data_IF_153767397971
#
_entry.id   IF_153767397971
#
_cell.length_a   1.000
_cell.length_b   1.000
_cell.length_c   1.000
_cell.angle_alpha   90.00
_cell.angle_beta   90.00
_cell.angle_gamma   90.00
#
_symmetry.space_group_name_H-M   'P 1'
#
loop_
_entity.id
_entity.type
_entity.pdbx_description
1 polymer ?
#
# COMPACT_ATOMS: atom_id res chain seq x y z
N UNK A 1 23.32 -41.25 2.20
CA UNK A 1 22.36 -40.29 2.92
C UNK A 1 21.93 -39.35 1.03
N UNK A 2 20.98 -39.95 0.56
CA UNK A 2 20.38 -39.32 -0.83
C UNK A 2 19.75 -38.31 -0.34
N UNK A 3 19.63 -37.09 -1.38
CA UNK A 3 18.29 -36.53 -1.61
C UNK A 3 17.21 -36.72 -1.85
N UNK A 4 16.24 -36.03 -1.01
CA UNK A 4 14.86 -36.45 -0.73
C UNK A 4 13.93 -35.70 -2.05
N UNK A 5 13.00 -36.22 -2.72
CA UNK A 5 12.28 -36.01 -3.90
C UNK A 5 11.41 -34.95 -3.66
N UNK A 6 11.45 -33.85 -3.53
CA UNK A 6 9.54 -32.86 -3.77
C UNK A 6 9.85 -32.75 -4.75
N UNK A 7 9.71 -33.33 -5.55
CA UNK A 7 8.41 -33.27 -7.26
C UNK A 7 7.92 -32.08 -7.15
N UNK A 8 8.20 -31.24 -8.10
CA UNK A 8 7.65 -29.67 -8.57
C UNK A 8 6.10 -30.52 -8.97
N UNK A 9 4.89 -30.03 -8.31
CA UNK A 9 3.25 -29.54 -9.25
C UNK A 9 3.60 -28.37 -10.09
N UNK A 10 4.07 -28.32 -11.17
CA UNK A 10 3.58 -27.67 -12.22
C UNK A 10 1.84 -27.35 -12.45
N UNK A 11 1.36 -26.89 -11.75
CA UNK A 11 0.03 -26.07 -12.09
C UNK A 11 -0.33 -25.64 -13.53
N UNK A 12 0.08 -25.54 -14.70
CA UNK A 12 0.12 -24.61 -15.54
C UNK A 12 -1.56 -24.74 -15.91
N UNK A 13 -2.18 -23.63 -15.58
CA UNK A 13 -3.30 -22.67 -15.97
C UNK A 13 -3.00 -20.96 -16.45
N UNK A 14 -2.57 -21.38 -17.59
CA UNK A 14 -2.86 -20.79 -18.52
C UNK A 14 -4.27 -19.66 -18.65
N UNK A 15 -4.29 -18.18 -18.07
CA UNK A 15 -4.99 -17.11 -18.23
C UNK A 15 -4.65 -16.28 -17.18
N UNK A 16 -3.91 -16.26 -16.48
CA UNK A 16 -4.01 -15.28 -15.28
C UNK A 16 -2.87 -14.17 -15.23
N UNK A 17 -3.39 -12.89 -15.51
CA UNK A 17 -2.20 -11.91 -14.99
C UNK A 17 -1.08 -11.88 -13.67
N UNK A 18 0.01 -11.81 -13.95
CA UNK A 18 0.97 -11.96 -12.58
C UNK A 18 0.46 -11.70 -11.40
N UNK A 19 0.44 -12.58 -10.39
CA UNK A 19 0.59 -12.05 -8.80
C UNK A 19 2.08 -11.02 -8.96
N UNK A 20 1.94 -10.36 -8.64
CA UNK A 20 3.81 -9.31 -8.34
C UNK A 20 3.86 -10.19 -7.42
N UNK A 21 5.26 -11.11 -7.76
CA UNK A 21 5.94 -11.49 -7.04
C UNK A 21 6.95 -10.43 -6.51
N UNK A 22 7.48 -10.84 -4.80
CA UNK A 22 7.91 -9.70 -4.49
C UNK A 22 9.33 -9.43 -5.11
N UNK A 23 9.85 -8.52 -5.20
CA UNK A 23 11.42 -8.18 -5.72
C UNK A 23 12.32 -9.40 -4.79
N UNK A 24 12.77 -9.58 -5.71
CA UNK A 24 14.20 -11.19 -5.28
C UNK A 24 14.83 -10.35 -4.64
N UNK A 25 15.11 -9.54 -4.23
CA UNK A 25 15.95 -8.88 -3.40
C UNK A 25 15.78 -9.00 -1.62
N UNK A 26 16.33 -9.52 -0.88
CA UNK A 26 16.13 -9.05 0.86
C UNK A 26 16.58 -8.11 1.07
N UNK A 27 16.43 -7.04 -0.16
CA UNK A 27 16.15 -5.42 0.28
C UNK A 27 15.02 -4.83 1.03
N UNK A 28 14.95 -3.89 1.83
CA UNK A 28 13.56 -3.34 1.84
C UNK A 28 13.04 -2.66 0.81
N UNK A 29 11.38 -2.45 0.45
CA UNK A 29 11.38 -1.77 -0.85
C UNK A 29 10.30 -0.45 -0.20
N UNK A 30 9.95 0.53 -1.78
CA UNK A 30 9.38 1.13 -1.39
C UNK A 30 7.18 0.54 -1.35
N UNK A 31 6.57 0.62 -0.10
CA UNK A 31 5.46 0.27 -0.12
C UNK A 31 4.68 1.32 -0.59
N UNK A 32 3.65 0.87 -2.09
CA UNK A 32 2.49 2.12 -2.80
C UNK A 32 1.25 1.63 -1.67
N UNK A 33 0.85 2.96 -0.82
CA UNK A 33 -0.47 2.77 0.00
C UNK A 33 -1.43 3.31 -0.76
N UNK A 34 -2.66 2.58 -1.08
CA UNK A 34 -3.48 3.90 -1.29
C UNK A 34 -5.28 2.76 -1.89
N UNK A 35 -6.44 3.27 -2.32
CA UNK A 35 -7.26 2.51 -2.68
C UNK A 35 -7.55 2.92 -4.06
N UNK A 36 -7.88 1.33 -4.48
CA UNK A 36 -7.54 0.75 -6.03
C UNK A 36 -8.49 1.07 -6.46
N UNK A 37 -9.83 1.77 -6.33
CA UNK A 37 -11.42 1.54 -6.31
C UNK A 37 -12.01 1.67 -7.80
N UNK A 38 -10.82 2.03 -8.06
CA UNK A 38 -10.93 2.91 -9.59
C UNK A 38 -9.59 2.28 -11.00
N UNK A 39 -10.08 2.91 -11.92
CA UNK A 39 -8.87 2.46 -12.90
C UNK A 39 -8.20 3.43 -13.20
N UNK A 40 -8.50 4.61 -12.49
CA UNK A 40 -7.82 5.73 -12.51
C UNK A 40 -6.68 6.12 -11.63
N UNK A 41 -7.08 5.41 -10.63
CA UNK A 41 -6.36 5.19 -9.47
C UNK A 41 -5.37 4.36 -9.39
N UNK A 42 -5.64 3.38 -10.41
CA UNK A 42 -4.55 1.86 -10.58
C UNK A 42 -3.38 2.55 -11.77
N UNK A 43 -4.37 3.08 -12.66
CA UNK A 43 -3.15 3.51 -14.00
C UNK A 43 -2.46 4.61 -12.95
N UNK A 44 -2.55 5.49 -12.26
CA UNK A 44 -1.33 6.54 -11.44
C UNK A 44 -0.63 5.41 -10.43
N UNK A 45 -1.00 4.55 -9.67
CA UNK A 45 -0.58 3.93 -8.83
C UNK A 45 0.76 3.40 -9.64
N UNK A 46 0.38 2.51 -11.19
CA UNK A 46 1.24 2.06 -12.02
C UNK A 46 2.69 3.25 -12.36
N UNK A 47 1.95 4.34 -12.32
CA UNK A 47 3.19 5.31 -13.31
C UNK A 47 4.01 5.48 -11.82
N UNK A 48 3.45 5.79 -10.85
CA UNK A 48 4.46 5.95 -10.17
C UNK A 48 5.43 4.73 -9.83
N UNK A 49 4.47 3.61 -9.60
CA UNK A 49 5.42 2.24 -8.90
C UNK A 49 6.63 2.48 -10.56
N UNK A 50 6.40 3.11 -11.61
CA UNK A 50 7.30 2.64 -12.71
C UNK A 50 8.79 3.46 -12.61
N UNK A 51 8.38 4.66 -12.10
CA UNK A 51 9.27 5.89 -11.56
C UNK A 51 9.80 5.86 -10.97
N UNK A 52 9.34 4.98 -9.61
CA UNK A 52 10.45 4.50 -8.20
C UNK A 52 11.27 3.21 -9.10
N UNK A 53 10.86 2.48 -9.55
CA UNK A 53 11.67 0.94 -9.93
C UNK A 53 12.47 1.70 -11.13
N UNK A 54 12.24 2.92 -11.96
CA UNK A 54 13.28 3.54 -13.05
C UNK A 54 14.09 4.51 -11.98
N UNK A 55 14.39 4.43 -10.70
CA UNK A 55 14.96 5.13 -10.23
C UNK A 55 15.84 4.10 -9.36
N UNK A 56 15.73 3.05 -9.70
CA UNK A 56 16.45 1.93 -9.00
C UNK A 56 15.97 1.42 -7.61
N UNK A 57 14.85 1.44 -7.16
CA UNK A 57 14.35 0.91 -5.85
C UNK A 57 12.78 0.14 -6.54
N UNK A 58 13.32 -0.75 -5.59
CA UNK A 58 11.72 -1.82 -5.81
C UNK A 58 10.68 -1.24 -4.58
N UNK A 59 9.44 -1.26 -5.84
CA UNK A 59 8.25 -1.07 -5.14
C UNK A 59 7.23 -2.18 -5.37
N UNK A 60 6.49 -1.75 -4.07
CA UNK A 60 5.43 -2.85 -3.85
C UNK A 60 3.97 -2.36 -3.82
N UNK A 61 3.09 -2.80 -4.60
CA UNK A 61 2.04 -2.72 -4.35
C UNK A 61 1.11 -3.72 -3.78
N UNK A 62 -0.23 -3.86 -2.65
CA UNK A 62 -0.93 -5.00 -2.86
C UNK A 62 -2.19 -5.19 -4.41
N UNK A 63 -1.34 -6.07 -5.06
CA UNK A 63 -2.51 -6.49 -6.09
C UNK A 63 -2.76 -7.78 -5.82
N UNK A 64 -3.80 -7.34 -5.02
CA UNK A 64 -4.93 -9.45 -5.76
C UNK A 64 -5.71 -9.46 -6.61
N UNK A 65 -5.76 -10.42 -7.09
CA UNK A 65 -6.55 -11.33 -7.94
C UNK A 65 -7.46 -12.60 -6.71
N UNK A 66 -8.55 -12.49 -7.72
CA UNK A 66 -9.66 -13.71 -7.73
C UNK A 66 -8.90 -14.45 -6.03
N UNK A 67 -9.39 -14.56 -4.98
CA UNK A 67 -8.98 -15.95 -4.05
C UNK A 67 -7.56 -15.55 -3.53
N UNK A 68 -7.24 -14.56 -3.42
CA UNK A 68 -5.82 -14.19 -2.61
C UNK A 68 -6.38 -13.15 -1.18
N UNK A 69 -5.66 -13.70 0.15
CA UNK A 69 -6.22 -12.87 0.84
C UNK A 69 -5.08 -11.56 1.14
N UNK A 70 -5.85 -10.40 0.95
CA UNK A 70 -5.20 -9.28 0.92
C UNK A 70 -4.51 -8.80 2.23
N UNK A 71 -4.72 -9.79 3.07
CA UNK A 71 -4.62 -9.06 4.27
C UNK A 71 -3.00 -9.87 4.78
N UNK A 72 -2.90 -10.74 4.28
CA UNK A 72 -1.52 -11.60 4.41
C UNK A 72 -0.81 -10.44 3.24
N UNK A 73 -1.11 -10.24 2.11
CA UNK A 73 -0.24 -9.51 0.53
C UNK A 73 0.26 -8.07 1.45
N UNK A 74 -0.71 -7.39 2.62
CA UNK A 74 -0.64 -5.89 3.44
C UNK A 74 0.72 -5.91 4.43
N UNK A 75 0.09 -7.35 5.17
CA UNK A 75 1.14 -7.71 6.41
C UNK A 75 2.90 -8.08 5.43
N UNK A 76 2.49 -8.31 4.49
CA UNK A 76 4.08 -8.83 3.75
C UNK A 76 4.82 -7.60 3.30
N UNK A 77 4.00 -6.69 2.55
CA UNK A 77 4.19 -5.93 2.15
C UNK A 77 4.78 -4.53 3.26
N UNK A 78 4.25 -4.35 4.42
CA UNK A 78 4.06 -3.16 5.31
C UNK A 78 5.54 -4.03 5.81
N UNK A 79 5.88 -5.36 6.83
CA UNK A 79 6.71 -5.88 7.11
C UNK A 79 8.21 -5.48 6.52
N UNK A 80 7.95 -5.64 4.97
CA UNK A 80 9.77 -5.85 4.15
C UNK A 80 9.65 -4.29 4.02
N UNK A 81 8.82 -3.12 4.47
CA UNK A 81 8.83 -2.08 3.54
C UNK A 81 10.19 -1.36 4.40
N UNK A 82 10.71 0.06 3.96
CA UNK A 82 11.65 1.07 4.14
C UNK A 82 10.72 2.20 4.50
N UNK A 83 9.85 2.37 3.27
CA UNK A 83 9.24 3.67 3.29
C UNK A 83 7.93 3.64 2.90
N UNK A 84 6.52 3.71 3.02
CA UNK A 84 5.71 4.19 2.07
C UNK A 84 5.13 5.56 1.64
N UNK A 85 4.80 5.20 0.70
CA UNK A 85 4.53 6.05 -0.41
C UNK A 85 3.13 6.18 -0.58
N UNK A 86 2.38 7.13 0.08
CA UNK A 86 0.94 6.61 0.49
C UNK A 86 -0.11 8.19 -0.59
N UNK A 87 -0.94 7.31 -1.40
CA UNK A 87 -1.39 8.32 -2.60
C UNK A 87 -2.97 8.56 -1.67
N UNK A 88 -2.98 9.79 -1.39
CA UNK A 88 -3.80 10.17 -0.79
C UNK A 88 -5.07 10.75 -1.62
N UNK A 89 -5.85 10.43 -1.68
CA UNK A 89 -6.99 10.51 -2.30
C UNK A 89 -8.13 10.70 -1.31
N UNK A 90 -9.28 11.13 -1.75
CA UNK A 90 -10.99 11.79 -0.70
C UNK A 90 -11.19 10.31 0.10
N UNK A 91 -10.75 9.12 0.09
CA UNK A 91 -11.19 8.53 0.42
C UNK A 91 -9.82 7.49 1.60
N UNK A 92 -8.82 8.09 1.29
CA UNK A 92 -7.87 7.98 2.20
C UNK A 92 -7.64 7.81 3.48
N UNK A 93 -7.34 6.50 4.60
CA UNK A 93 -7.71 6.33 5.74
C UNK A 93 -9.02 5.83 6.28
N UNK A 94 -9.73 5.87 5.42
CA UNK A 94 -10.99 5.26 5.72
C UNK A 94 -10.45 4.02 6.60
N UNK A 95 -11.36 3.32 7.82
CA UNK A 95 -11.47 2.23 8.85
C UNK A 95 -12.49 1.43 8.49
N UNK A 96 -12.19 0.66 7.76
CA UNK A 96 -12.48 -0.41 8.05
C UNK A 96 -13.16 -1.64 8.18
N UNK A 97 -13.74 -2.76 8.32
CA UNK A 97 -13.80 -4.44 8.93
C UNK A 97 -12.11 -4.75 8.35
N UNK A 98 -11.54 -4.56 7.38
CA UNK A 98 -10.12 -5.01 7.22
C UNK A 98 -9.42 -4.69 7.54
N UNK A 99 -8.57 -5.15 8.57
CA UNK A 99 -6.64 -4.94 8.96
C UNK A 99 -5.98 -4.48 7.41
N UNK A 100 -6.40 -4.68 6.42
CA UNK A 100 -5.69 -4.27 5.33
C UNK A 100 -6.02 -2.74 4.62
N UNK A 101 -6.79 -2.44 5.68
CA UNK A 101 -7.06 -0.95 4.89
C UNK A 101 -6.07 0.38 5.20
N UNK A 102 -5.85 1.56 4.80
CA UNK A 102 -5.07 2.61 4.71
C UNK A 102 -5.18 2.89 6.10
N UNK A 103 -5.88 3.02 7.39
CA UNK A 103 -6.32 3.37 8.22
C UNK A 103 -5.16 2.44 9.09
N UNK A 104 -5.06 1.19 8.88
CA UNK A 104 -4.26 0.66 9.69
C UNK A 104 -2.29 0.36 9.09
N UNK A 105 -2.86 0.66 7.56
CA UNK A 105 -1.20 0.42 7.17
C UNK A 105 -0.64 1.83 7.81
N UNK A 106 -1.08 3.58 7.68
CA UNK A 106 -0.69 4.53 8.42
C UNK A 106 -0.70 4.25 9.91
N UNK A 107 -1.01 3.26 10.80
CA UNK A 107 -1.00 3.14 12.36
C UNK A 107 0.50 2.46 12.08
N UNK A 108 0.47 1.55 11.41
CA UNK A 108 1.49 0.95 11.29
C UNK A 108 2.94 1.42 11.35
N UNK A 109 2.94 2.16 10.11
CA UNK A 109 4.04 3.23 9.69
C UNK A 109 4.32 3.82 11.11
N UNK A 110 3.43 4.76 11.54
CA UNK A 110 3.55 5.44 12.80
C UNK A 110 3.91 4.76 14.01
N UNK A 111 3.52 3.26 14.35
CA UNK A 111 4.24 2.58 15.36
C UNK A 111 5.41 1.92 15.43
N UNK A 112 5.89 2.00 13.90
CA UNK A 112 7.64 1.14 13.45
C UNK A 112 7.92 2.20 12.92
N UNK A 113 7.61 3.44 13.18
CA UNK A 113 8.54 4.99 12.79
C UNK A 113 9.13 5.09 11.52
N UNK A 114 8.36 4.48 10.27
CA UNK A 114 8.28 3.82 9.04
C UNK A 114 8.18 5.19 8.41
N UNK A 115 8.87 5.90 7.10
CA UNK A 115 9.00 7.37 7.00
C UNK A 115 8.01 6.90 5.57
N UNK A 116 7.04 7.60 6.01
CA UNK A 116 5.63 8.31 4.68
C UNK A 116 6.25 9.36 3.74
N UNK A 117 5.88 9.52 2.65
CA UNK A 117 6.10 10.16 1.70
C UNK A 117 4.50 10.28 1.39
N UNK A 118 3.73 11.35 1.38
CA UNK A 118 2.41 11.69 1.15
C UNK A 118 2.48 12.39 -0.32
N UNK A 119 1.48 11.59 -1.04
CA UNK A 119 1.46 12.37 -2.16
C UNK A 119 -0.11 12.93 -2.57
N UNK A 120 -0.56 14.16 -2.69
CA UNK A 120 -1.70 14.84 -2.15
C UNK A 120 -2.80 14.26 -3.71
N UNK A 121 -3.85 14.28 -3.82
CA UNK A 121 -4.90 13.71 -4.77
C UNK A 121 -6.02 14.33 -4.64
N UNK A 122 -6.09 15.07 -3.42
CA UNK A 122 -7.48 15.13 -3.07
C UNK A 122 -7.37 16.79 -2.59
N UNK A 123 -8.77 17.83 -2.67
CA UNK A 123 -8.49 18.66 -2.29
C UNK A 123 -8.37 19.44 -1.05
N UNK A 124 -8.78 18.87 -0.02
CA UNK A 124 -8.88 18.79 1.21
C UNK A 124 -7.61 17.76 1.90
N UNK A 125 -6.66 18.22 2.98
CA UNK A 125 -5.53 18.20 3.78
C UNK A 125 -5.73 18.02 5.18
N UNK A 126 -5.38 16.68 5.46
CA UNK A 126 -5.40 15.20 4.97
C UNK A 126 -7.10 15.41 5.09
N UNK A 127 -7.82 14.37 3.76
CA UNK A 127 -9.00 14.15 3.77
C UNK A 127 -10.04 14.01 5.07
N UNK A 128 -11.31 13.98 4.89
CA UNK A 128 -11.67 13.62 6.07
C UNK A 128 -12.63 12.11 5.12
N UNK A 129 -11.99 11.02 5.31
CA UNK A 129 -12.56 9.93 4.57
C UNK A 129 -13.89 9.28 5.05
N UNK A 130 -14.59 8.46 4.08
CA UNK A 130 -15.76 7.96 4.44
C UNK A 130 -15.81 7.27 5.62
N UNK A 131 -16.62 7.44 6.65
CA UNK A 131 -16.90 6.26 7.44
C UNK A 131 -18.26 6.04 7.96
N UNK A 132 -18.10 4.96 9.07
CA UNK A 132 -19.55 4.69 9.36
C UNK A 132 -20.58 5.54 10.15
N UNK A 133 -19.46 6.29 11.14
CA UNK A 133 -20.05 7.56 12.07
C UNK A 133 -18.99 8.45 11.94
N UNK A 134 -19.71 9.48 12.68
CA UNK A 134 -18.98 10.84 12.81
C UNK A 134 -17.50 10.84 13.59
N UNK A 135 -17.55 9.74 14.28
CA UNK A 135 -16.20 9.91 15.50
C UNK A 135 -15.03 8.47 14.32
N UNK A 136 -15.72 7.66 13.69
CA UNK A 136 -14.73 7.21 12.89
C UNK A 136 -14.26 8.02 12.12
N UNK A 137 -14.46 8.94 11.13
CA UNK A 137 -13.85 9.77 10.01
C UNK A 137 -13.26 11.07 10.91
N UNK A 138 -13.80 11.41 12.12
CA UNK A 138 -12.51 12.06 12.86
C UNK A 138 -11.75 11.58 13.17
N UNK A 139 -11.44 10.31 14.22
CA UNK A 139 -10.28 9.65 14.08
C UNK A 139 -9.68 9.41 13.15
N UNK A 140 -9.71 8.75 11.72
CA UNK A 140 -9.41 8.66 10.71
C UNK A 140 -8.40 10.13 10.50
N UNK A 141 -9.00 10.98 10.49
CA UNK A 141 -8.65 12.10 9.94
C UNK A 141 -7.39 12.28 11.07
N UNK A 142 -7.48 12.57 12.35
CA UNK A 142 -6.80 12.99 13.51
C UNK A 142 -5.42 11.66 13.61
N UNK A 143 -5.55 10.59 13.33
CA UNK A 143 -4.63 9.28 13.16
C UNK A 143 -3.80 9.97 11.38
N UNK A 144 -4.50 10.66 10.54
CA UNK A 144 -3.09 11.31 9.32
C UNK A 144 -2.82 12.10 9.90
N UNK A 145 -3.52 13.36 9.88
CA UNK A 145 -2.49 14.47 11.11
C UNK A 145 -1.48 14.08 11.39
N UNK A 146 -1.37 13.36 12.47
CA UNK A 146 -0.48 12.56 12.95
C UNK A 146 1.25 11.97 12.10
N UNK A 147 0.21 10.99 11.32
CA UNK A 147 1.44 10.64 10.23
C UNK A 147 1.91 11.79 8.84
N UNK A 148 1.53 12.16 8.87
CA UNK A 148 1.17 13.44 7.83
C UNK A 148 1.53 14.84 8.32
N UNK A 149 2.73 14.87 9.41
CA UNK A 149 3.28 16.05 10.33
C UNK A 149 3.31 17.18 9.27
N UNK A 150 3.76 18.53 9.56
CA UNK A 150 3.84 19.55 8.83
C UNK A 150 5.07 19.61 8.58
N UNK A 151 6.06 18.89 9.12
CA UNK A 151 7.15 18.86 8.68
C UNK A 151 7.58 18.11 8.08
N UNK A 152 6.74 17.16 7.39
CA UNK A 152 7.09 16.09 6.55
C UNK A 152 6.58 16.40 5.15
N UNK A 153 7.72 16.19 3.84
CA UNK A 153 7.15 16.97 2.37
C UNK A 153 5.69 16.13 2.75
N UNK A 154 5.00 16.83 1.67
CA UNK A 154 3.58 16.37 0.81
C UNK A 154 4.04 16.96 -0.39
N UNK A 155 3.54 16.06 -1.50
CA UNK A 155 3.91 16.22 -3.00
C UNK A 155 2.91 16.49 -3.64
N UNK A 156 1.97 17.99 -3.70
CA UNK A 156 1.05 18.33 -4.97
C UNK A 156 0.69 17.69 -5.82
N UNK A 157 0.20 16.66 -6.22
CA UNK A 157 0.06 15.83 -7.25
C UNK A 157 -1.70 15.43 -7.59
N UNK A 158 -2.03 16.59 -7.58
CA UNK A 158 -3.56 17.15 -8.32
C UNK A 158 -3.06 17.87 -9.60
#
# INVERSE_FOLDING_TARGET
LGPSPFSSFSVTDSKRGPVQAMPASSGQHVFLSGRFNNEAKVTKLRDIQRGIEAGGWAAFSVDAGPGTDFSVLTERGLCGMHTMVALVCEDYGEKTSSSSSTYFEVGYAQVYFKPIVALQFCDEWPPTPPGATQQARQDAKARMRMAFIPGVVRIDAR
#
